data_IF_497307786428
#
_entry.id   IF_497307786428
#
_cell.length_a   1.000
_cell.length_b   1.000
_cell.length_c   1.000
_cell.angle_alpha   90.00
_cell.angle_beta   90.00
_cell.angle_gamma   90.00
#
_symmetry.space_group_name_H-M   'P 1'
#
loop_
_entity.id
_entity.type
_entity.pdbx_description
1 polymer ?
#
# COMPACT_ATOMS: atom_id res chain seq x y z
N UNK A 1 1.29 -9.20 20.03
CA UNK A 1 2.06 -8.81 19.84
C UNK A 1 1.52 -7.25 19.21
N UNK A 2 2.21 -6.06 19.20
CA UNK A 2 2.07 -5.20 19.00
C UNK A 2 2.45 -4.07 17.38
N UNK A 3 2.02 -3.45 16.43
CA UNK A 3 2.04 -3.22 15.51
C UNK A 3 2.56 -1.28 15.53
N UNK A 4 2.15 -0.87 14.78
CA UNK A 4 2.02 0.52 14.26
C UNK A 4 0.22 1.01 14.54
N UNK A 5 0.59 2.28 15.33
CA UNK A 5 -0.83 3.25 15.24
C UNK A 5 -0.76 4.01 14.33
N UNK A 6 -1.92 4.22 13.22
CA UNK A 6 -2.44 5.13 12.46
C UNK A 6 -3.87 5.45 12.64
N UNK A 7 -4.47 6.89 11.37
CA UNK A 7 -5.69 6.94 11.71
C UNK A 7 -5.93 7.67 10.40
N UNK A 8 -7.20 7.65 10.01
CA UNK A 8 -7.96 8.65 9.11
C UNK A 8 -7.53 9.67 8.86
N UNK A 9 -6.84 10.29 9.76
CA UNK A 9 -7.00 12.11 9.81
C UNK A 9 -5.77 12.62 9.62
N UNK A 10 -5.02 11.38 9.73
CA UNK A 10 -2.95 11.94 9.80
C UNK A 10 -2.69 10.83 9.01
N UNK A 11 -1.65 10.95 8.08
CA UNK A 11 -0.78 10.48 7.10
C UNK A 11 0.08 9.48 7.54
N UNK A 12 0.16 9.60 9.12
CA UNK A 12 1.83 9.56 10.00
C UNK A 12 1.57 8.54 10.43
N UNK A 13 1.71 7.07 10.78
CA UNK A 13 1.64 6.37 11.27
C UNK A 13 2.73 6.16 12.52
N UNK A 14 2.70 5.68 13.78
CA UNK A 14 3.73 5.90 14.79
C UNK A 14 3.80 4.57 15.44
N UNK A 15 4.84 4.09 16.19
CA UNK A 15 5.01 3.23 16.84
C UNK A 15 4.46 2.55 18.15
N UNK A 16 3.89 1.68 18.54
CA UNK A 16 3.50 1.56 20.08
C UNK A 16 3.89 2.69 21.16
N UNK A 17 5.41 2.55 21.05
CA UNK A 17 6.24 3.41 22.21
C UNK A 17 6.39 4.76 21.65
N UNK A 18 5.97 5.24 20.75
CA UNK A 18 5.67 6.71 20.69
C UNK A 18 4.91 7.43 21.82
N UNK A 19 3.79 6.77 22.40
CA UNK A 19 2.96 6.92 22.98
C UNK A 19 3.37 6.33 24.36
N UNK A 20 2.91 7.19 25.82
CA UNK A 20 3.16 6.25 26.95
C UNK A 20 2.31 5.23 27.38
N UNK A 21 2.53 4.17 26.56
CA UNK A 21 1.59 3.22 26.73
C UNK A 21 3.06 1.93 27.10
N UNK A 22 2.64 0.76 27.59
CA UNK A 22 3.65 -0.24 27.85
C UNK A 22 4.49 -1.15 27.32
N UNK A 23 6.28 -0.33 27.11
CA UNK A 23 7.01 -1.28 26.90
C UNK A 23 7.16 -2.40 26.82
N UNK A 24 7.42 -3.08 26.25
CA UNK A 24 8.34 -4.44 26.74
C UNK A 24 9.42 -4.71 25.88
N UNK A 25 10.70 -5.32 26.76
CA UNK A 25 11.94 -5.47 26.26
C UNK A 25 11.63 -6.06 24.46
N UNK A 26 12.33 -5.28 23.97
CA UNK A 26 12.83 -5.73 22.47
C UNK A 26 13.25 -7.04 21.84
N UNK A 27 13.70 -7.65 22.70
CA UNK A 27 14.72 -8.72 22.18
C UNK A 27 14.30 -9.92 21.68
N UNK A 28 12.61 -10.18 21.90
CA UNK A 28 11.63 -11.46 21.22
C UNK A 28 11.17 -10.70 19.91
N UNK A 29 11.90 -9.46 19.62
CA UNK A 29 10.84 -9.27 18.13
C UNK A 29 11.20 -10.23 16.70
N UNK A 30 9.84 -10.03 16.61
CA UNK A 30 9.98 -11.11 15.12
C UNK A 30 11.23 -10.49 13.92
N UNK A 31 11.79 -11.05 12.88
CA UNK A 31 12.53 -10.68 11.94
C UNK A 31 11.44 -10.67 10.94
N UNK A 32 11.48 -8.94 10.67
CA UNK A 32 10.58 -8.50 9.39
C UNK A 32 11.37 -8.50 8.30
N UNK A 33 9.96 -8.97 7.11
CA UNK A 33 10.59 -9.29 5.42
C UNK A 33 10.79 -7.75 5.12
N UNK A 34 11.60 -7.51 3.96
CA UNK A 34 11.30 -6.54 2.81
C UNK A 34 9.81 -5.61 2.47
N UNK A 35 9.37 -6.16 2.47
CA UNK A 35 8.12 -5.67 2.42
C UNK A 35 7.17 -5.48 3.43
N UNK A 36 7.39 -6.03 4.56
CA UNK A 36 6.79 -5.45 5.66
C UNK A 36 7.51 -4.32 6.22
N UNK A 37 9.08 -3.95 6.43
CA UNK A 37 9.47 -2.79 6.60
C UNK A 37 9.72 -2.01 5.27
N UNK A 38 9.23 -1.74 4.05
CA UNK A 38 9.19 -0.84 3.47
C UNK A 38 7.51 -0.22 3.51
N UNK A 39 6.52 -1.15 3.82
CA UNK A 39 5.28 -0.34 4.25
C UNK A 39 5.40 -0.11 5.74
N UNK A 40 6.52 0.21 6.69
CA UNK A 40 5.88 0.46 7.65
C UNK A 40 5.24 -0.63 8.90
N UNK A 41 5.56 -1.75 8.68
CA UNK A 41 5.30 -2.85 9.78
C UNK A 41 6.35 -2.85 10.66
N UNK A 42 6.07 -2.83 11.85
CA UNK A 42 6.97 -2.91 13.12
C UNK A 42 6.30 -3.30 14.12
N UNK A 43 6.61 -4.69 14.32
CA UNK A 43 5.60 -6.06 15.33
C UNK A 43 6.86 -5.67 16.18
N UNK A 44 6.34 -5.69 17.69
CA UNK A 44 6.69 -5.36 19.36
C UNK A 44 6.16 -6.76 19.80
N UNK A 45 6.76 -7.28 20.93
CA UNK A 45 6.48 -7.83 22.14
C UNK A 45 5.17 -6.65 22.92
N UNK A 46 4.47 -7.38 22.96
CA UNK A 46 3.39 -6.37 24.06
C UNK A 46 3.48 -6.81 25.40
N UNK A 47 2.78 -5.86 26.31
CA UNK A 47 2.26 -6.42 27.82
C UNK A 47 1.79 -7.53 27.78
N UNK A 48 0.57 -8.13 27.30
CA UNK A 48 -0.09 -8.87 27.32
C UNK A 48 0.06 -10.50 26.92
N UNK A 49 0.10 -11.18 27.93
CA UNK A 49 1.29 -12.30 28.47
C UNK A 49 -0.66 -13.54 28.58
N UNK A 50 -0.67 -14.09 26.72
CA UNK A 50 -1.55 -15.19 26.56
C UNK A 50 -1.38 -16.23 26.55
N UNK A 51 -1.77 -17.30 27.50
CA UNK A 51 -1.93 -18.68 27.48
C UNK A 51 -2.74 -19.50 26.77
N UNK A 52 -2.65 -20.65 26.05
CA UNK A 52 -3.58 -20.80 25.17
C UNK A 52 -4.46 -21.83 25.87
N UNK A 53 -6.03 -21.61 26.18
CA UNK A 53 -7.11 -21.96 27.08
C UNK A 53 -7.03 -21.90 28.57
N UNK A 54 -6.37 -20.48 28.98
CA UNK A 54 -6.39 -20.07 30.65
C UNK A 54 -6.88 -18.94 29.87
N UNK A 55 -8.32 -18.72 30.66
CA UNK A 55 -9.22 -17.58 30.59
C UNK A 55 -8.52 -16.59 31.83
N UNK A 56 -8.19 -14.98 31.82
CA UNK A 56 -7.18 -14.45 32.22
C UNK A 56 -8.91 -13.16 32.81
N UNK A 57 -9.03 -12.92 33.89
CA UNK A 57 -9.77 -11.69 34.45
C UNK A 57 -9.15 -10.59 34.86
N UNK A 58 -9.00 -9.45 34.09
CA UNK A 58 -8.70 -8.33 34.88
C UNK A 58 -7.12 -8.78 35.51
N UNK A 59 -6.28 -9.06 34.12
CA UNK A 59 -4.81 -8.78 34.77
C UNK A 59 -4.18 -7.22 34.11
N UNK A 60 -3.52 -6.74 34.80
CA UNK A 60 -2.52 -5.89 34.98
C UNK A 60 -1.32 -5.70 33.86
N UNK A 61 -1.37 -4.83 33.18
CA UNK A 61 -0.47 -4.85 31.76
C UNK A 61 0.79 -3.92 32.77
N UNK A 62 0.15 -2.23 33.02
CA UNK A 62 1.03 -1.81 33.50
C UNK A 62 0.43 -0.50 34.37
N UNK A 63 1.16 0.10 35.21
CA UNK A 63 0.33 1.31 35.64
C UNK A 63 1.40 2.73 34.97
N UNK A 64 1.02 4.08 34.72
CA UNK A 64 1.31 5.45 34.06
C UNK A 64 0.90 6.11 35.30
N UNK A 65 2.02 6.71 35.73
CA UNK A 65 1.86 7.98 37.22
C UNK A 65 1.91 9.59 36.40
N UNK A 66 1.14 10.52 36.20
CA UNK A 66 0.98 11.77 35.33
C UNK A 66 1.02 12.88 37.07
N UNK A 67 2.03 14.20 36.72
CA UNK A 67 1.71 14.73 37.72
C UNK A 67 1.82 16.21 36.71
N UNK A 68 0.53 16.87 37.52
CA UNK A 68 0.75 18.06 37.33
C UNK A 68 1.56 19.12 37.41
N UNK A 69 2.13 20.35 36.30
CA UNK A 69 3.37 20.83 36.84
C UNK A 69 4.73 20.68 36.65
N UNK A 70 4.92 18.93 36.05
CA UNK A 70 5.82 18.15 35.84
C UNK A 70 5.84 18.22 34.44
N UNK A 71 7.19 19.18 33.74
CA UNK A 71 7.04 19.07 32.13
C UNK A 71 7.23 18.03 31.26
N UNK A 72 7.89 16.74 32.19
CA UNK A 72 8.08 15.74 30.97
C UNK A 72 6.49 14.96 31.30
N UNK A 73 5.80 14.55 32.34
CA UNK A 73 4.50 14.04 32.74
C UNK A 73 3.47 15.23 31.87
N UNK A 74 3.53 16.76 31.90
CA UNK A 74 2.76 17.36 30.93
C UNK A 74 2.64 16.84 29.75
N UNK A 75 4.00 16.56 28.92
CA UNK A 75 4.20 16.47 27.40
C UNK A 75 3.83 15.31 27.25
N UNK A 76 4.16 14.08 27.93
CA UNK A 76 3.58 12.96 27.87
C UNK A 76 2.16 12.13 27.53
N UNK A 77 1.28 13.23 28.41
CA UNK A 77 -0.17 13.50 28.79
C UNK A 77 -0.74 14.37 27.39
N UNK A 78 0.50 15.56 26.90
CA UNK A 78 -0.28 16.38 26.09
C UNK A 78 -0.41 15.09 24.57
N UNK A 79 0.74 14.00 24.01
CA UNK A 79 1.11 13.50 22.92
C UNK A 79 -0.09 12.24 22.94
N UNK A 80 -0.30 11.97 24.72
CA UNK A 80 -1.42 10.85 24.62
C UNK A 80 -2.74 11.48 24.02
N UNK A 81 -2.98 13.04 24.69
CA UNK A 81 -4.58 13.26 24.13
C UNK A 81 -4.33 13.77 22.87
N UNK A 82 -3.40 14.52 22.31
CA UNK A 82 -3.27 14.19 20.87
C UNK A 82 -3.42 12.67 19.93
N UNK A 83 -3.12 12.21 20.27
CA UNK A 83 -3.13 10.85 19.86
C UNK A 83 -4.70 10.65 19.94
N UNK A 84 -5.25 10.46 20.80
CA UNK A 84 -6.98 10.78 21.04
C UNK A 84 -7.60 11.25 20.10
N UNK A 85 -7.14 12.67 19.85
CA UNK A 85 -7.88 13.79 19.47
C UNK A 85 -8.21 13.11 17.76
N UNK A 86 -7.08 12.75 17.36
CA UNK A 86 -6.97 12.32 15.69
C UNK A 86 -7.56 10.75 15.65
N UNK A 87 -7.85 10.14 16.93
CA UNK A 87 -8.82 8.86 16.89
C UNK A 87 -7.49 7.82 16.06
N UNK A 88 -6.30 7.95 16.52
CA UNK A 88 -5.34 6.61 16.29
C UNK A 88 -5.73 5.17 16.89
N UNK A 89 -5.68 4.53 15.67
CA UNK A 89 -6.02 2.92 16.38
C UNK A 89 -5.17 2.34 16.53
N UNK A 90 -4.59 1.04 17.80
CA UNK A 90 -4.11 0.01 17.77
C UNK A 90 -4.64 -0.96 16.58
N UNK A 91 -3.27 -1.19 15.95
CA UNK A 91 -3.13 -2.68 15.31
C UNK A 91 -2.09 -3.59 15.53
N UNK A 92 -2.73 -4.45 16.64
CA UNK A 92 -2.46 -5.35 17.59
C UNK A 92 -2.40 -6.79 16.54
N UNK A 93 -1.51 -8.07 16.93
CA UNK A 93 -1.46 -9.59 16.55
C UNK A 93 -1.62 -10.37 17.08
N UNK A 94 -2.15 -11.38 17.18
CA UNK A 94 -2.03 -12.92 17.98
C UNK A 94 -1.83 -13.68 16.66
N UNK A 95 -1.13 -14.73 16.78
CA UNK A 95 -1.50 -15.56 15.66
C UNK A 95 -1.27 -15.40 14.54
N UNK A 96 -0.46 -14.69 13.81
CA UNK A 96 -0.64 -13.68 12.83
C UNK A 96 -1.79 -13.55 12.22
N UNK A 97 -3.00 -13.52 13.13
CA UNK A 97 -4.38 -12.94 12.87
C UNK A 97 -4.44 -11.68 13.71
N UNK A 98 -5.24 -10.53 13.05
CA UNK A 98 -5.14 -9.00 13.19
C UNK A 98 -6.37 -9.08 14.49
N UNK A 99 -5.77 -8.38 15.71
CA UNK A 99 -7.28 -8.50 16.59
C UNK A 99 -8.21 -7.05 15.65
N UNK A 100 -9.48 -7.78 15.91
CA UNK A 100 -10.59 -6.97 15.06
C UNK A 100 -11.80 -6.14 16.20
N UNK A 101 -11.63 -5.02 16.28
CA UNK A 101 -12.72 -4.48 16.60
C UNK A 101 -14.43 -3.99 16.08
N UNK A 102 -15.30 -4.85 16.17
CA UNK A 102 -16.43 -5.17 15.71
C UNK A 102 -17.61 -4.57 16.52
N UNK A 103 -18.34 -3.63 15.66
CA UNK A 103 -19.46 -2.93 16.21
C UNK A 103 -20.68 -3.25 15.20
N UNK A 104 -21.92 -3.39 15.55
CA UNK A 104 -23.18 -3.41 15.14
C UNK A 104 -23.67 -2.09 14.20
N UNK A 105 -24.03 -2.40 12.96
CA UNK A 105 -24.71 -0.97 12.23
C UNK A 105 -25.90 -1.40 12.30
N UNK A 106 -27.02 -0.14 11.85
CA UNK A 106 -27.90 -0.21 11.80
C UNK A 106 -28.96 -1.31 11.11
N UNK A 107 -28.25 -1.94 10.25
CA UNK A 107 -29.04 -3.03 9.51
C UNK A 107 -28.67 -4.67 9.78
N UNK A 108 -28.30 -4.26 11.07
CA UNK A 108 -28.11 -6.03 11.43
C UNK A 108 -27.21 -6.58 11.23
N UNK A 109 -26.56 -5.59 9.95
CA UNK A 109 -24.33 -6.39 9.38
C UNK A 109 -23.77 -5.79 11.00
N UNK A 110 -22.83 -6.44 10.84
CA UNK A 110 -21.59 -6.10 12.19
C UNK A 110 -20.24 -5.92 10.91
N UNK A 111 -19.66 -4.35 10.94
CA UNK A 111 -18.46 -4.10 10.49
C UNK A 111 -17.76 -4.46 11.65
N UNK A 112 -16.43 -4.89 11.08
CA UNK A 112 -15.44 -5.13 12.21
C UNK A 112 -13.89 -4.86 11.23
N UNK A 113 -13.44 -3.69 12.12
CA UNK A 113 -12.45 -2.79 11.76
C UNK A 113 -10.90 -3.84 12.02
N UNK A 114 -9.58 -3.67 11.46
CA UNK A 114 -8.65 -4.21 12.26
C UNK A 114 -7.71 -3.65 12.64
N UNK A 115 -8.02 -2.42 13.40
CA UNK A 115 -7.60 -1.78 14.59
C UNK A 115 -8.95 -1.34 15.27
N UNK A 116 -8.76 -0.66 16.47
CA UNK A 116 -9.53 -0.30 17.13
C UNK A 116 -8.47 1.21 18.33
N UNK A 117 -9.55 2.06 18.31
CA UNK A 117 -8.91 3.12 18.77
C UNK A 117 -8.36 3.12 20.64
N UNK A 118 -7.46 4.15 20.54
CA UNK A 118 -6.33 4.23 21.60
C UNK A 118 -7.32 5.05 22.77
N UNK A 119 -8.19 5.40 22.51
CA UNK A 119 -9.38 6.53 23.17
C UNK A 119 -9.93 7.35 22.31
N UNK A 120 -10.90 7.91 22.94
CA UNK A 120 -11.99 8.38 22.75
C UNK A 120 -12.06 10.49 22.45
N UNK A 121 -12.56 11.36 22.39
CA UNK A 121 -12.40 12.83 22.57
C UNK A 121 -14.16 13.07 22.25
N UNK A 122 -14.62 13.12 23.10
CA UNK A 122 -16.08 13.83 23.02
C UNK A 122 -16.35 14.97 22.66
N UNK A 123 -16.18 15.97 21.58
CA UNK A 123 -16.35 17.04 20.71
C UNK A 123 -17.65 17.28 20.85
N UNK A 124 -17.98 18.80 20.89
CA UNK A 124 -19.43 19.85 20.86
C UNK A 124 -19.56 19.74 19.25
N UNK A 125 -19.99 19.18 18.61
CA UNK A 125 -20.91 19.26 17.14
C UNK A 125 -22.25 20.66 17.10
N UNK A 126 -21.86 21.32 16.30
CA UNK A 126 -22.87 22.10 15.89
C UNK A 126 -24.56 21.90 16.13
N UNK A 127 -24.19 20.46 15.02
CA UNK A 127 -25.76 19.33 15.00
C UNK A 127 -25.85 17.90 15.74
N UNK A 128 -25.25 18.14 16.72
CA UNK A 128 -25.31 16.98 17.47
C UNK A 128 -23.87 16.86 18.52
N UNK A 129 -24.10 16.04 19.65
CA UNK A 129 -22.39 15.39 20.47
C UNK A 129 -22.23 14.43 19.36
N UNK A 130 -21.21 14.16 18.91
CA UNK A 130 -20.27 12.82 18.33
C UNK A 130 -19.69 12.09 19.67
N UNK A 131 -20.97 11.35 20.21
CA UNK A 131 -20.18 10.89 21.35
C UNK A 131 -19.37 9.98 20.57
N UNK A 132 -18.67 8.81 21.61
CA UNK A 132 -18.06 8.16 21.74
C UNK A 132 -18.99 6.94 21.78
N UNK A 133 -18.91 6.35 20.18
CA UNK A 133 -20.25 4.96 19.64
C UNK A 133 -20.24 3.70 20.69
N UNK A 134 -18.85 3.78 21.65
CA UNK A 134 -18.77 2.39 21.79
C UNK A 134 -19.56 2.41 23.56
N UNK A 135 -19.97 3.18 24.04
CA UNK A 135 -20.37 3.33 24.84
C UNK A 135 -20.95 4.99 25.32
N UNK A 136 -22.22 4.18 25.97
CA UNK A 136 -22.73 5.40 26.02
C UNK A 136 -22.56 6.28 27.46
N UNK A 137 -22.01 5.59 28.30
CA UNK A 137 -21.38 6.67 29.76
C UNK A 137 -20.10 7.56 29.30
N UNK A 138 -19.90 7.43 28.02
CA UNK A 138 -18.74 8.77 27.94
C UNK A 138 -19.57 10.08 27.14
N UNK A 139 -20.07 11.08 28.18
CA UNK A 139 -21.02 11.79 27.64
C UNK A 139 -20.27 13.63 27.53
N UNK A 140 -19.18 13.59 29.01
CA UNK A 140 -18.72 14.89 29.28
C UNK A 140 -18.22 15.35 28.09
N UNK A 141 -19.06 16.51 27.55
CA UNK A 141 -18.85 17.07 26.48
C UNK A 141 -16.90 17.56 26.69
N UNK A 142 -15.79 17.60 26.10
CA UNK A 142 -14.36 18.08 26.21
C UNK A 142 -13.51 17.15 27.40
N UNK A 143 -13.81 16.09 27.51
CA UNK A 143 -13.08 15.34 28.44
C UNK A 143 -12.61 13.64 27.33
N UNK A 144 -11.21 13.30 27.62
CA UNK A 144 -10.51 12.28 27.09
C UNK A 144 -11.29 11.27 27.91
N UNK A 145 -11.32 9.81 26.84
CA UNK A 145 -11.49 8.52 27.74
C UNK A 145 -10.62 7.73 27.09
N UNK A 146 -9.29 7.33 27.64
CA UNK A 146 -8.47 6.69 27.12
C UNK A 146 -8.76 5.37 27.39
N UNK A 147 -8.28 4.16 26.21
CA UNK A 147 -9.04 2.81 26.55
C UNK A 147 -8.04 2.60 26.92
N UNK A 148 -8.19 2.11 28.34
CA UNK A 148 -6.85 1.27 29.17
C UNK A 148 -7.03 -0.11 29.64
N UNK A 149 -8.61 -0.58 29.47
CA UNK A 149 -9.05 -1.88 29.28
C UNK A 149 -9.44 -2.61 27.98
N UNK A 150 -8.81 -3.83 28.39
CA UNK A 150 -9.02 -4.08 26.17
C UNK A 150 -9.63 -6.06 26.77
N UNK A 151 -10.76 -6.22 26.20
CA UNK A 151 -10.99 -7.32 26.44
C UNK A 151 -11.26 -8.09 25.19
N UNK A 152 -10.29 -9.24 25.60
CA UNK A 152 -10.02 -10.07 24.00
C UNK A 152 -10.70 -11.74 23.81
N UNK A 153 -11.76 -11.66 23.27
CA UNK A 153 -12.46 -12.77 22.75
C UNK A 153 -11.47 -13.51 21.52
N UNK A 154 -10.91 -14.83 22.11
CA UNK A 154 -10.07 -15.21 20.96
C UNK A 154 -11.36 -16.81 20.68
N UNK A 155 -11.51 -16.75 19.51
CA UNK A 155 -12.32 -17.72 18.87
C UNK A 155 -11.45 -18.68 18.04
N UNK A 156 -11.06 -20.30 19.04
CA UNK A 156 -10.37 -20.82 18.17
C UNK A 156 -11.08 -22.89 17.64
N UNK A 157 -10.76 -23.08 16.53
CA UNK A 157 -10.68 -24.95 16.52
C UNK A 157 -10.02 -25.76 17.06
N UNK A 158 -11.08 -26.59 17.67
CA UNK A 158 -10.40 -27.61 18.69
C UNK A 158 -9.79 -28.90 17.65
N UNK A 159 -8.87 -29.17 18.18
CA UNK A 159 -8.29 -30.28 17.28
C UNK A 159 -8.37 -31.28 17.92
N UNK A 160 -9.10 -31.58 18.59
CA UNK A 160 -9.33 -32.90 19.42
C UNK A 160 -9.98 -33.79 18.62
N UNK A 161 -10.93 -33.48 17.69
CA UNK A 161 -11.68 -34.42 17.08
C UNK A 161 -10.88 -34.66 15.17
N UNK A 162 -9.71 -33.82 15.00
CA UNK A 162 -8.75 -33.51 14.08
C UNK A 162 -7.83 -34.58 13.76
N UNK A 163 -7.07 -34.70 12.32
CA UNK A 163 -6.09 -35.78 12.44
C UNK A 163 -4.75 -34.87 12.52
N UNK A 164 -5.03 -34.00 12.58
CA UNK A 164 -3.61 -32.92 12.35
C UNK A 164 -3.36 -32.56 13.99
N UNK A 165 -4.45 -32.70 14.92
CA UNK A 165 -4.98 -32.06 16.44
C UNK A 165 -4.23 -33.72 17.02
N UNK A 166 -3.93 -34.78 16.46
CA UNK A 166 -3.89 -35.81 17.12
C UNK A 166 -2.09 -35.68 18.19
N UNK A 167 -1.24 -35.05 17.75
CA UNK A 167 -0.02 -34.92 18.18
C UNK A 167 -0.17 -34.00 19.45
N UNK A 168 -1.33 -33.15 19.82
CA UNK A 168 -1.66 -32.08 20.93
C UNK A 168 -2.01 -32.16 21.57
N UNK A 169 -3.18 -33.53 21.78
CA UNK A 169 -4.49 -34.02 22.44
C UNK A 169 -5.18 -32.84 22.62
N UNK A 170 -5.95 -32.95 23.61
CA UNK A 170 -6.96 -32.11 24.33
C UNK A 170 -6.64 -30.32 24.34
N UNK A 171 -5.39 -30.36 24.04
CA UNK A 171 -4.75 -28.62 24.36
C UNK A 171 -4.34 -28.13 23.11
N UNK A 172 -4.71 -28.83 21.81
CA UNK A 172 -4.46 -28.32 20.87
C UNK A 172 -6.03 -27.38 19.84
N UNK A 173 -5.33 -26.31 19.24
CA UNK A 173 -5.85 -25.59 18.65
C UNK A 173 -5.86 -24.61 18.17
N UNK A 174 -6.40 -24.37 16.84
CA UNK A 174 -5.98 -22.98 16.01
C UNK A 174 -6.92 -21.94 16.13
N UNK A 175 -6.16 -20.63 15.87
CA UNK A 175 -6.85 -19.54 16.48
C UNK A 175 -7.81 -19.06 15.15
N UNK A 176 -8.96 -18.70 15.03
CA UNK A 176 -9.51 -18.31 13.93
C UNK A 176 -9.78 -16.86 13.86
N UNK A 177 -10.27 -16.23 15.05
CA UNK A 177 -10.89 -15.07 15.11
C UNK A 177 -10.31 -14.28 16.61
N UNK A 178 -9.90 -13.49 16.53
CA UNK A 178 -9.57 -12.54 17.56
C UNK A 178 -10.39 -11.24 17.76
N UNK A 179 -11.13 -10.86 18.77
CA UNK A 179 -11.84 -10.07 18.59
C UNK A 179 -11.51 -9.26 20.47
N UNK A 180 -11.74 -8.01 19.80
CA UNK A 180 -11.22 -6.81 21.03
C UNK A 180 -12.44 -6.18 21.13
N UNK A 181 -12.80 -5.62 22.74
CA UNK A 181 -13.77 -4.42 23.15
C UNK A 181 -13.16 -3.71 24.04
N UNK A 182 -12.54 -2.55 23.66
CA UNK A 182 -11.92 -1.65 23.98
C UNK A 182 -13.03 -0.92 25.36
N UNK A 183 -12.10 -0.57 26.38
CA UNK A 183 -12.90 0.40 27.47
C UNK A 183 -11.86 1.09 27.71
N UNK A 184 -12.57 2.27 28.53
CA UNK A 184 -12.51 3.12 29.62
C UNK A 184 -12.95 2.55 31.18
N UNK A 185 -12.02 2.41 32.27
CA UNK A 185 -12.22 2.29 33.59
C UNK A 185 -11.23 2.52 34.31
N UNK A 186 -11.97 3.25 35.64
CA UNK A 186 -11.66 4.01 36.40
C UNK A 186 -10.89 3.25 37.60
N UNK A 187 -9.80 2.59 37.47
CA UNK A 187 -9.02 1.64 38.54
C UNK A 187 -8.79 2.51 39.87
N UNK A 188 -9.32 2.17 41.24
CA UNK A 188 -8.88 3.08 42.30
C UNK A 188 -7.75 2.47 43.06
N UNK A 189 -7.55 1.29 42.65
CA UNK A 189 -6.27 1.22 43.35
C UNK A 189 -5.13 0.22 42.44
N UNK A 190 -3.77 0.25 42.53
CA UNK A 190 -2.86 -0.91 41.35
C UNK A 190 -3.22 -2.66 41.74
N UNK A 191 -3.43 -2.63 43.34
CA UNK A 191 -3.62 -3.72 43.81
C UNK A 191 -4.90 -4.17 43.79
N UNK A 192 -5.90 -3.52 44.26
CA UNK A 192 -7.46 -4.14 43.71
C UNK A 192 -7.89 -3.43 42.30
N UNK A 193 -7.71 -4.50 41.64
CA UNK A 193 -8.73 -4.13 39.63
C UNK A 193 -9.58 -4.66 40.05
N UNK A 194 -10.82 -3.85 39.96
CA UNK A 194 -11.72 -3.92 39.25
C UNK A 194 -12.63 -3.14 37.75
N UNK A 195 -12.41 -4.51 36.90
CA UNK A 195 -12.58 -4.25 35.67
C UNK A 195 -14.35 -4.69 35.52
N UNK A 196 -15.11 -4.95 36.11
CA UNK A 196 -16.38 -4.83 36.34
C UNK A 196 -17.29 -3.55 36.36
N UNK A 197 -16.39 -2.31 36.53
CA UNK A 197 -16.89 -0.87 36.97
C UNK A 197 -16.97 -0.40 35.68
N UNK A 198 -18.34 0.00 35.76
CA UNK A 198 -18.71 0.72 34.62
C UNK A 198 -18.62 2.45 34.41
N UNK A 199 -17.46 3.15 35.67
CA UNK A 199 -16.92 3.81 35.66
C UNK A 199 -15.87 3.86 34.73
N UNK A 200 -15.90 5.36 33.88
CA UNK A 200 -14.78 5.66 32.79
C UNK A 200 -13.40 6.12 33.52
N UNK A 201 -12.66 6.39 33.46
CA UNK A 201 -11.33 7.50 33.70
C UNK A 201 -11.63 8.33 33.00
N UNK A 202 -11.98 9.73 33.41
CA UNK A 202 -12.00 11.08 32.29
C UNK A 202 -11.02 11.89 32.48
N UNK A 203 -10.66 12.53 31.44
CA UNK A 203 -9.10 13.29 31.37
C UNK A 203 -9.59 14.64 31.32
N UNK A 204 -9.53 15.90 31.76
CA UNK A 204 -9.92 16.71 30.96
C UNK A 204 -9.23 17.21 29.85
N UNK A 205 -9.33 18.46 29.27
CA UNK A 205 -8.55 19.11 27.89
C UNK A 205 -7.89 19.92 28.36
N UNK A 206 -7.94 20.53 29.73
CA UNK A 206 -6.87 21.47 30.25
C UNK A 206 -5.89 20.60 30.82
N UNK A 207 -4.70 21.21 31.05
CA UNK A 207 -3.23 20.64 31.79
C UNK A 207 -3.78 19.98 32.95
N UNK A 208 -3.05 19.39 33.80
CA UNK A 208 -3.54 18.94 35.01
C UNK A 208 -3.19 20.28 35.99
N UNK A 209 -3.58 20.48 36.71
CA UNK A 209 -3.26 21.49 37.86
C UNK A 209 -1.93 20.77 38.65
N UNK A 210 -0.84 22.01 39.31
CA UNK A 210 0.05 21.60 39.66
C UNK A 210 -0.61 21.00 41.03
N UNK A 211 0.56 19.73 41.20
CA UNK A 211 0.19 19.00 42.48
C UNK A 211 -0.98 17.65 42.34
N UNK A 212 -1.47 17.62 41.38
CA UNK A 212 -2.66 16.71 41.19
C UNK A 212 -2.09 15.44 40.37
N UNK A 213 -2.51 14.25 40.56
CA UNK A 213 -2.01 13.50 40.41
C UNK A 213 -2.84 12.84 39.22
N UNK A 214 -2.75 11.82 38.30
CA UNK A 214 -3.25 11.13 37.34
C UNK A 214 -2.93 9.27 37.05
N UNK A 215 -3.25 8.43 37.81
CA UNK A 215 -3.18 7.25 37.08
C UNK A 215 -3.57 6.45 36.59
N UNK A 216 -3.37 6.46 35.08
CA UNK A 216 -3.56 5.29 33.98
C UNK A 216 -3.23 4.03 34.29
N UNK A 217 -3.72 3.01 34.68
CA UNK A 217 -3.81 1.68 35.01
C UNK A 217 -4.32 1.04 33.36
N UNK A 218 -3.27 0.21 33.10
CA UNK A 218 -3.29 -0.56 31.83
C UNK A 218 -4.13 -2.42 32.36
N UNK A 219 -4.92 -2.61 32.13
CA UNK A 219 -5.94 -4.23 31.99
C UNK A 219 -5.83 -4.78 31.14
N UNK A 220 -6.17 -6.21 31.21
CA UNK A 220 -6.84 -6.73 29.55
C UNK A 220 -7.70 -7.92 30.46
N UNK A 221 -8.23 -8.45 29.57
CA UNK A 221 -8.93 -9.74 29.89
C UNK A 221 -9.33 -10.92 28.53
N UNK A 222 -8.93 -11.76 28.81
CA UNK A 222 -9.06 -13.11 27.67
C UNK A 222 -9.57 -14.17 27.81
N UNK A 223 -11.07 -14.68 26.83
CA UNK A 223 -11.62 -15.12 26.74
C UNK A 223 -11.65 -15.97 25.66
N UNK A 224 -11.59 -17.31 25.88
CA UNK A 224 -11.71 -18.39 24.83
C UNK A 224 -12.72 -19.37 24.50
N UNK A 225 -13.46 -19.10 23.11
CA UNK A 225 -14.27 -19.33 22.57
C UNK A 225 -14.07 -20.38 21.61
N UNK A 226 -14.89 -21.82 21.86
CA UNK A 226 -14.62 -22.66 20.99
C UNK A 226 -15.50 -22.48 19.72
N UNK A 227 -15.12 -22.54 18.67
CA UNK A 227 -16.09 -22.80 17.64
C UNK A 227 -15.69 -23.75 16.36
N UNK A 228 -15.88 -24.62 16.32
CA UNK A 228 -15.49 -25.87 15.44
C UNK A 228 -16.40 -25.76 14.14
N UNK A 229 -17.41 -25.13 13.88
CA UNK A 229 -17.58 -24.85 12.55
C UNK A 229 -17.25 -23.67 11.45
N UNK A 230 -15.98 -22.92 12.09
CA UNK A 230 -15.17 -22.47 11.26
C UNK A 230 -13.91 -23.21 10.67
N UNK A 231 -13.63 -23.28 8.99
CA UNK A 231 -12.87 -24.14 8.71
C UNK A 231 -11.36 -23.28 8.87
N UNK A 232 -10.64 -23.52 9.25
CA UNK A 232 -8.82 -22.67 9.67
C UNK A 232 -8.57 -21.98 8.38
N UNK A 233 -9.00 -23.03 7.24
CA UNK A 233 -8.94 -22.08 5.74
C UNK A 233 -9.38 -20.73 5.47
N UNK A 234 -10.65 -20.53 5.90
CA UNK A 234 -11.84 -19.79 6.05
C UNK A 234 -11.73 -18.54 6.73
N UNK A 235 -10.49 -18.54 7.80
CA UNK A 235 -10.52 -17.77 9.03
C UNK A 235 -10.75 -16.05 8.85
N UNK A 236 -10.03 -16.02 7.34
CA UNK A 236 -10.18 -14.36 7.10
C UNK A 236 -11.33 -13.97 6.07
N UNK A 237 -12.31 -14.39 6.29
CA UNK A 237 -13.71 -14.59 5.66
C UNK A 237 -14.54 -13.27 6.74
N UNK A 238 -14.46 -13.68 7.99
CA UNK A 238 -15.06 -12.63 8.66
C UNK A 238 -14.87 -11.75 8.60
N UNK A 239 -13.57 -11.40 8.24
CA UNK A 239 -13.17 -9.78 7.91
C UNK A 239 -13.18 -9.32 6.75
N UNK A 240 -13.00 -9.94 5.55
CA UNK A 240 -13.12 -9.44 4.31
C UNK A 240 -14.74 -9.49 4.40
N UNK A 241 -15.45 -9.99 4.68
CA UNK A 241 -17.25 -10.10 4.51
C UNK A 241 -17.49 -8.71 5.18
N UNK A 242 -17.63 -8.36 6.17
CA UNK A 242 -17.20 -7.67 6.82
C UNK A 242 -17.02 -6.09 6.62
N UNK A 243 -16.33 -6.01 5.30
CA UNK A 243 -16.18 -4.59 4.43
C UNK A 243 -17.17 -3.61 4.01
N UNK A 244 -17.77 -2.55 4.34
CA UNK A 244 -18.68 -2.24 3.83
C UNK A 244 -18.89 -2.28 2.47
N UNK A 245 -17.75 -2.05 1.40
CA UNK A 245 -17.36 -1.72 0.06
C UNK A 245 -17.35 -2.82 -0.42
N UNK A 246 -17.18 -4.37 -0.30
CA UNK A 246 -17.26 -5.55 -0.80
C UNK A 246 -18.20 -5.53 -1.98
N UNK A 247 -19.51 -4.53 -2.45
CA UNK A 247 -20.34 -5.14 -3.20
C UNK A 247 -18.99 -4.31 -4.57
N UNK A 248 -18.71 -5.06 -5.06
CA UNK A 248 -17.92 -4.72 -6.45
C UNK A 248 -18.89 -4.01 -7.13
N UNK A 249 -18.57 -2.88 -7.96
CA UNK A 249 -19.28 -1.58 -8.43
C UNK A 249 -19.45 -1.74 -9.65
N UNK A 250 -20.48 -3.46 -9.99
CA UNK A 250 -20.68 -3.67 -11.50
C UNK A 250 -21.08 -2.59 -12.05
N UNK A 251 -21.75 -1.65 -10.89
CA UNK A 251 -22.46 -0.82 -12.10
C UNK A 251 -21.58 -0.05 -12.88
N UNK A 252 -20.37 0.28 -12.25
CA UNK A 252 -19.13 1.43 -12.55
C UNK A 252 -18.25 0.80 -13.79
N UNK A 253 -18.44 -0.52 -13.36
CA UNK A 253 -17.46 -1.16 -14.15
C UNK A 253 -18.18 -1.50 -15.61
N UNK A 254 -19.56 -1.99 -15.18
CA UNK A 254 -20.36 -1.93 -16.69
C UNK A 254 -19.90 -0.79 -16.95
N UNK A 255 -20.47 0.50 -16.46
CA UNK A 255 -20.90 1.45 -17.20
C UNK A 255 -19.42 2.24 -17.93
N UNK A 256 -17.91 1.86 -16.92
CA UNK A 256 -16.72 2.23 -17.43
C UNK A 256 -16.85 1.53 -19.45
N UNK A 257 -17.33 0.14 -19.46
CA UNK A 257 -17.00 -0.97 -20.38
C UNK A 257 -17.47 -0.60 -21.28
N UNK A 258 -18.95 0.18 -20.95
CA UNK A 258 -19.70 0.54 -22.34
C UNK A 258 -19.84 2.16 -22.57
N UNK A 259 -18.69 2.80 -21.62
CA UNK A 259 -18.33 4.04 -22.48
C UNK A 259 -17.38 3.61 -23.14
N UNK A 260 -15.89 3.05 -22.84
CA UNK A 260 -15.34 2.71 -23.79
C UNK A 260 -15.36 1.49 -25.11
N UNK A 261 -16.45 1.15 -24.96
CA UNK A 261 -16.45 -0.19 -26.11
C UNK A 261 -17.61 0.93 -26.93
N UNK A 262 -18.41 2.11 -26.56
CA UNK A 262 -19.36 3.12 -27.45
C UNK A 262 -17.77 3.83 -28.00
N UNK A 263 -17.03 4.49 -27.53
CA UNK A 263 -16.14 5.64 -27.91
C UNK A 263 -15.05 5.04 -28.63
N UNK A 264 -14.59 3.44 -28.72
CA UNK A 264 -14.01 2.49 -29.39
C UNK A 264 -14.66 2.59 -30.62
N UNK A 265 -15.82 2.38 -30.72
CA UNK A 265 -16.70 1.86 -31.92
C UNK A 265 -16.92 3.00 -32.65
N UNK A 266 -17.13 4.34 -31.94
CA UNK A 266 -17.51 5.41 -32.73
C UNK A 266 -15.83 6.07 -32.76
N UNK A 267 -15.06 5.42 -32.90
CA UNK A 267 -13.72 5.77 -33.34
C UNK A 267 -13.55 5.02 -34.49
N UNK A 268 -13.70 3.88 -34.20
CA UNK A 268 -13.44 2.45 -35.15
C UNK A 268 -14.50 3.16 -36.64
N UNK A 269 -15.71 3.56 -36.14
CA UNK A 269 -16.74 3.93 -37.27
C UNK A 269 -16.17 4.96 -38.38
N UNK A 270 -16.04 5.95 -37.00
CA UNK A 270 -15.02 7.33 -37.65
C UNK A 270 -13.93 7.13 -38.54
N UNK A 271 -12.91 6.09 -38.27
CA UNK A 271 -11.72 5.78 -38.97
C UNK A 271 -12.07 5.05 -40.21
N UNK A 272 -13.28 3.89 -40.39
CA UNK A 272 -13.87 3.24 -41.14
C UNK A 272 -14.67 4.15 -41.70
N UNK A 273 -15.11 4.88 -42.02
CA UNK A 273 -15.63 5.89 -42.86
C UNK A 273 -14.78 6.60 -43.42
N UNK A 274 -13.41 7.48 -43.01
CA UNK A 274 -12.99 7.96 -43.50
C UNK A 274 -12.06 7.26 -44.12
N UNK A 275 -11.42 5.99 -44.02
CA UNK A 275 -11.12 5.16 -44.53
C UNK A 275 -11.23 4.65 -45.56
N UNK A 276 -12.91 4.72 -45.81
CA UNK A 276 -13.05 3.86 -47.18
C UNK A 276 -13.43 5.06 -47.77
N UNK A 277 -13.59 6.06 -47.38
CA UNK A 277 -14.22 7.81 -48.16
C UNK A 277 -12.82 7.95 -48.96
N UNK A 278 -11.30 7.87 -48.35
CA UNK A 278 -10.44 8.08 -48.62
C UNK A 278 -9.83 6.80 -49.74
N UNK A 279 -10.13 5.88 -49.70
CA UNK A 279 -9.78 4.77 -50.78
C UNK A 279 -10.41 5.14 -51.90
N UNK A 280 -11.95 5.17 -52.18
CA UNK A 280 -12.70 5.63 -53.09
C UNK A 280 -12.58 6.61 -53.88
N UNK A 281 -12.34 7.88 -53.17
CA UNK A 281 -11.78 8.74 -53.74
C UNK A 281 -10.51 8.57 -54.56
N UNK A 282 -9.74 7.88 -53.73
CA UNK A 282 -8.28 7.41 -54.37
C UNK A 282 -8.04 6.74 -55.58
N UNK A 283 -9.09 5.26 -55.81
CA UNK A 283 -9.49 4.52 -57.27
C UNK A 283 -10.29 5.44 -58.26
N UNK A 284 -10.78 6.74 -57.39
CA UNK A 284 -11.55 7.62 -59.20
C UNK A 284 -10.30 8.75 -59.22
N UNK A 285 -9.17 8.68 -58.96
CA UNK A 285 -8.61 9.84 -59.14
C UNK A 285 -7.06 8.92 -60.06
N UNK A 286 -7.41 7.29 -60.32
CA UNK A 286 -6.22 6.79 -61.21
C UNK A 286 -6.71 7.22 -62.16
N UNK A 287 -7.03 8.38 -63.29
CA UNK A 287 -6.90 8.80 -64.47
C UNK A 287 -5.66 10.51 -64.38
N UNK A 288 -5.07 10.53 -63.43
CA UNK A 288 -3.92 11.63 -63.95
C UNK A 288 -2.93 11.40 -62.76
N UNK A 289 -1.86 10.76 -63.36
CA UNK A 289 -0.55 10.11 -62.74
C UNK A 289 0.28 11.17 -61.99
N UNK A 290 0.25 12.39 -62.03
CA UNK A 290 1.01 13.71 -61.44
C UNK A 290 0.56 14.34 -60.26
N UNK A 291 -1.00 14.04 -59.66
CA UNK A 291 -1.21 14.62 -58.73
C UNK A 291 -1.35 13.59 -57.19
N UNK A 292 -0.58 12.48 -57.70
CA UNK A 292 -1.51 11.16 -56.53
C UNK A 292 -0.07 11.15 -55.22
N UNK A 293 0.61 12.24 -55.14
CA UNK A 293 1.72 12.10 -54.31
C UNK A 293 1.54 13.47 -53.20
N UNK A 294 0.67 14.28 -53.30
CA UNK A 294 0.45 15.67 -52.26
C UNK A 294 -1.08 15.49 -51.49
N UNK A 295 -1.43 14.24 -51.04
CA UNK A 295 -2.59 14.73 -49.82
C UNK A 295 -2.41 13.45 -49.42
N UNK A 296 -3.35 13.26 -48.37
CA UNK A 296 -3.57 12.01 -47.30
C UNK A 296 -2.41 11.35 -46.61
N UNK A 297 -3.25 10.41 -45.86
CA UNK A 297 -2.52 9.38 -45.05
C UNK A 297 -0.94 8.75 -45.31
N UNK A 298 -1.24 8.77 -46.51
CA UNK A 298 0.39 8.37 -47.68
C UNK A 298 1.11 9.18 -47.27
N UNK A 299 1.33 10.40 -47.16
CA UNK A 299 2.01 11.14 -46.96
C UNK A 299 2.74 11.05 -45.20
N UNK A 300 1.79 10.68 -44.66
CA UNK A 300 2.07 10.50 -42.90
C UNK A 300 3.08 9.12 -42.77
N UNK A 301 2.70 8.27 -43.43
CA UNK A 301 3.48 7.04 -43.86
C UNK A 301 4.68 6.94 -43.60
N UNK A 302 5.21 7.78 -44.45
CA UNK A 302 6.98 7.81 -44.25
C UNK A 302 7.30 8.60 -43.35
N UNK A 303 6.76 9.52 -42.95
CA UNK A 303 6.95 10.11 -41.35
C UNK A 303 6.92 9.48 -40.44
N UNK A 304 5.67 8.90 -39.97
CA UNK A 304 5.14 7.88 -38.96
C UNK A 304 6.73 7.41 -38.37
N UNK A 305 7.73 6.84 -38.68
CA UNK A 305 8.28 6.26 -38.48
C UNK A 305 9.86 7.12 -38.18
N UNK A 306 9.51 8.20 -38.59
CA UNK A 306 10.57 9.21 -38.40
C UNK A 306 11.27 9.02 -36.57
N UNK A 307 12.85 9.16 -36.71
CA UNK A 307 13.12 9.13 -35.46
C UNK A 307 12.78 9.75 -34.45
N UNK A 308 12.22 9.75 -33.53
CA UNK A 308 11.95 10.99 -32.85
C UNK A 308 13.57 11.98 -32.54
N UNK A 309 12.89 13.46 -31.84
CA UNK A 309 14.09 14.07 -31.57
C UNK A 309 13.83 13.91 -30.32
N UNK A 310 13.86 13.53 -29.39
CA UNK A 310 13.75 12.36 -27.85
C UNK A 310 13.83 11.18 -28.10
N UNK A 311 14.78 10.24 -29.43
CA UNK A 311 14.88 8.92 -29.05
C UNK A 311 15.01 8.25 -28.18
N UNK A 312 16.18 8.50 -27.09
CA UNK A 312 16.89 8.01 -26.15
C UNK A 312 15.62 7.97 -24.91
N UNK A 313 15.08 9.10 -24.56
CA UNK A 313 13.89 9.20 -23.65
C UNK A 313 12.60 8.19 -23.95
N UNK A 314 12.43 8.15 -24.89
CA UNK A 314 11.36 7.23 -25.36
C UNK A 314 11.80 5.97 -25.35
N UNK A 315 12.78 5.60 -25.56
CA UNK A 315 13.22 4.21 -25.57
C UNK A 315 13.72 3.78 -24.06
N UNK A 316 13.79 4.88 -23.50
CA UNK A 316 13.78 4.54 -21.82
C UNK A 316 12.59 4.29 -21.18
N UNK A 317 11.94 5.24 -21.08
CA UNK A 317 10.19 5.06 -20.83
C UNK A 317 9.34 3.67 -21.60
N UNK A 318 9.84 3.44 -22.39
CA UNK A 318 9.16 2.72 -22.75
C UNK A 318 10.01 1.44 -22.75
N UNK A 319 10.98 1.25 -22.21
CA UNK A 319 11.71 -0.04 -21.44
C UNK A 319 11.03 -0.03 -19.93
N UNK A 320 11.42 0.84 -19.28
CA UNK A 320 10.71 0.99 -18.22
C UNK A 320 8.95 0.07 -18.15
N UNK A 321 8.90 0.59 -19.03
CA UNK A 321 7.00 1.23 -19.19
C UNK A 321 6.76 -0.81 -18.78
N UNK A 322 7.55 -1.55 -19.96
CA UNK A 322 7.35 -3.26 -20.17
C UNK A 322 8.04 -4.19 -19.17
N UNK A 323 8.93 -3.24 -17.90
CA UNK A 323 9.35 -3.62 -16.99
C UNK A 323 8.15 -3.93 -15.75
N UNK A 324 7.56 -2.85 -15.70
CA UNK A 324 6.75 -2.54 -14.64
C UNK A 324 5.67 -3.83 -15.29
N UNK A 325 4.95 -3.13 -16.57
CA UNK A 325 4.14 -4.33 -17.27
C UNK A 325 3.89 -5.62 -17.08
N UNK A 326 5.13 -6.15 -16.97
CA UNK A 326 5.97 -7.84 -16.41
C UNK A 326 5.93 -8.26 -15.30
N UNK A 327 6.40 -7.20 -14.52
CA UNK A 327 6.24 -7.08 -13.06
C UNK A 327 5.05 -7.48 -12.56
N UNK A 328 3.82 -6.27 -13.25
CA UNK A 328 2.14 -6.12 -12.52
C UNK A 328 1.81 -7.90 -13.00
N UNK A 329 1.86 -8.22 -14.19
CA UNK A 329 1.34 -9.78 -14.88
C UNK A 329 1.47 -10.73 -14.21
N UNK A 330 2.93 -10.62 -13.63
CA UNK A 330 3.91 -12.40 -13.05
C UNK A 330 2.74 -12.25 -11.49
N UNK A 331 3.32 -11.05 -11.02
CA UNK A 331 2.78 -10.43 -9.66
C UNK A 331 1.18 -10.79 -9.25
N UNK A 332 0.52 -10.37 -10.49
CA UNK A 332 -0.89 -10.90 -10.51
C UNK A 332 -1.48 -12.24 -10.68
N UNK A 333 -0.30 -13.30 -11.62
CA UNK A 333 -0.66 -14.36 -12.13
C UNK A 333 -0.40 -15.44 -10.43
N UNK A 334 1.00 -15.03 -10.10
CA UNK A 334 1.13 -15.52 -8.65
C UNK A 334 -0.05 -15.40 -7.35
N UNK A 335 -0.90 -14.12 -7.69
CA UNK A 335 -1.54 -13.50 -6.57
C UNK A 335 -3.06 -14.92 -6.86
N UNK A 336 -3.16 -14.64 -7.87
CA UNK A 336 -4.22 -15.82 -8.27
C UNK A 336 -4.46 -17.53 -8.81
N UNK A 337 -3.53 -18.10 -8.49
CA UNK A 337 -2.22 -18.92 -7.72
C UNK A 337 -2.72 -19.37 -6.49
N UNK A 338 -3.07 -17.75 -5.84
CA UNK A 338 -3.21 -18.21 -4.73
C UNK A 338 -1.77 -18.78 -3.05
N UNK A 339 -0.58 -18.39 -4.58
CA UNK A 339 1.01 -17.93 -3.79
C UNK A 339 0.96 -17.18 -2.62
N UNK A 340 0.39 -15.95 -3.33
CA UNK A 340 0.30 -14.67 -2.24
C UNK A 340 -0.81 -14.80 -1.13
N UNK A 341 -1.30 -15.39 -0.68
CA UNK A 341 -2.13 -15.12 0.36
C UNK A 341 -1.52 -14.52 1.10
N UNK A 342 -2.98 -13.77 1.97
CA UNK A 342 -2.81 -12.35 3.33
C UNK A 342 -2.04 -13.28 4.27
N UNK A 343 -1.94 -14.58 4.19
CA UNK A 343 -1.25 -14.90 5.55
C UNK A 343 0.09 -14.56 5.76
N UNK A 344 0.74 -14.35 4.26
CA UNK A 344 2.04 -14.57 4.59
C UNK A 344 2.03 -13.00 3.94
N UNK A 345 2.53 -12.13 5.35
CA UNK A 345 2.37 -10.69 5.49
C UNK A 345 3.60 -10.15 5.05
N UNK A 346 3.68 -9.01 3.77
CA UNK A 346 4.57 -8.47 3.43
C UNK A 346 5.23 -9.41 2.26
N UNK A 347 4.53 -10.70 2.21
CA UNK A 347 5.03 -11.45 0.52
C UNK A 347 4.52 -10.78 -1.26
N UNK A 348 3.85 -10.35 -0.92
CA UNK A 348 3.14 -9.61 -2.23
C UNK A 348 3.94 -8.61 -2.49
N UNK A 349 4.59 -7.80 -1.42
CA UNK A 349 5.29 -6.51 -1.60
C UNK A 349 7.05 -6.93 -1.85
N UNK A 350 7.20 -7.97 -1.15
CA UNK A 350 8.62 -8.40 -1.46
C UNK A 350 8.50 -9.37 -2.91
N UNK A 351 7.65 -9.77 -3.26
CA UNK A 351 7.13 -10.49 -4.57
C UNK A 351 7.66 -9.44 -5.59
N UNK A 352 6.81 -8.39 -5.70
CA UNK A 352 6.70 -7.38 -6.11
C UNK A 352 8.06 -6.65 -6.21
N UNK A 353 8.56 -6.64 -5.61
CA UNK A 353 10.19 -5.98 -5.24
C UNK A 353 11.46 -6.69 -6.02
N UNK A 354 11.05 -8.02 -5.63
CA UNK A 354 11.95 -8.74 -6.06
C UNK A 354 12.07 -9.46 -8.08
N UNK A 355 10.15 -9.78 -7.99
CA UNK A 355 10.04 -9.23 -9.63
C UNK A 355 11.19 -8.25 -10.05
N UNK A 356 10.46 -7.02 -9.66
CA UNK A 356 10.71 -5.83 -10.40
C UNK A 356 12.38 -5.73 -11.20
N UNK A 357 13.34 -6.43 -10.19
CA UNK A 357 14.22 -6.03 -10.00
C UNK A 357 14.64 -7.61 -10.82
N UNK A 358 14.32 -8.51 -11.05
CA UNK A 358 14.43 -9.92 -11.83
C UNK A 358 14.42 -9.19 -13.23
N UNK A 359 12.99 -8.38 -13.26
CA UNK A 359 12.67 -8.49 -15.03
C UNK A 359 13.52 -6.85 -15.45
N UNK A 360 14.27 -7.00 -15.15
CA UNK A 360 15.49 -5.51 -15.88
C UNK A 360 15.94 -5.97 -16.97
N UNK A 361 15.85 -7.12 -17.34
CA UNK A 361 16.27 -7.99 -18.41
C UNK A 361 15.60 -7.86 -19.41
N UNK A 362 13.76 -7.70 -19.88
CA UNK A 362 12.78 -7.18 -20.59
C UNK A 362 13.02 -5.59 -20.65
N UNK A 363 12.95 -4.64 -19.67
CA UNK A 363 13.31 -3.33 -19.95
C UNK A 363 14.72 -3.08 -20.87
N UNK A 364 16.28 -3.53 -20.28
CA UNK A 364 16.90 -3.29 -21.37
C UNK A 364 16.64 -3.58 -22.52
N UNK A 365 16.22 -4.98 -22.77
CA UNK A 365 15.76 -5.45 -24.89
C UNK A 365 15.06 -4.27 -25.30
N UNK A 366 13.96 -4.83 -24.33
CA UNK A 366 13.17 -3.61 -25.20
C UNK A 366 13.40 -1.85 -25.54
N UNK A 367 14.30 -1.50 -24.58
CA UNK A 367 14.84 -0.62 -24.58
C UNK A 367 15.40 -0.26 -25.79
N UNK A 368 16.72 -0.76 -26.02
CA UNK A 368 18.07 -1.28 -26.61
C UNK A 368 17.43 -1.39 -28.10
N UNK A 369 16.26 -2.05 -28.42
CA UNK A 369 16.37 -2.44 -29.70
C UNK A 369 15.17 -1.53 -30.51
N UNK A 370 13.89 -0.90 -29.42
CA UNK A 370 13.72 0.57 -29.87
C UNK A 370 14.34 1.47 -30.45
N UNK A 371 15.88 2.10 -29.46
CA UNK A 371 16.78 3.05 -29.74
C UNK A 371 17.56 2.23 -30.77
N UNK A 372 17.85 1.26 -30.71
CA UNK A 372 18.34 1.05 -32.22
C UNK A 372 17.57 1.42 -33.17
N UNK A 373 16.33 0.68 -33.43
CA UNK A 373 15.05 1.69 -34.39
C UNK A 373 15.08 2.85 -35.00
N UNK A 374 15.83 3.61 -34.04
CA UNK A 374 15.52 5.35 -34.30
C UNK A 374 17.49 5.45 -34.51
N UNK A 375 18.20 4.38 -34.88
CA UNK A 375 19.56 4.80 -35.63
C UNK A 375 20.65 5.07 -34.05
N UNK A 376 20.03 5.06 -32.99
CA UNK A 376 20.76 5.27 -31.67
C UNK A 376 22.21 4.44 -31.67
N UNK A 377 23.28 5.18 -31.94
CA UNK A 377 24.67 4.20 -31.86
C UNK A 377 24.96 4.47 -30.36
N UNK A 378 24.41 4.83 -29.38
CA UNK A 378 24.70 5.33 -27.62
C UNK A 378 24.57 4.35 -27.13
N UNK A 379 24.36 2.64 -27.31
CA UNK A 379 23.97 1.95 -26.35
C UNK A 379 23.94 1.93 -25.00
N UNK A 380 25.47 2.25 -24.94
CA UNK A 380 25.54 1.87 -23.12
C UNK A 380 24.92 3.25 -22.62
N UNK A 381 25.08 4.56 -23.15
CA UNK A 381 24.42 5.61 -22.34
C UNK A 381 22.85 5.19 -21.87
N UNK A 382 22.28 4.51 -23.00
CA UNK A 382 20.85 4.41 -23.12
C UNK A 382 20.56 3.79 -22.16
N UNK A 383 21.25 2.34 -21.80
CA UNK A 383 21.31 1.31 -20.71
C UNK A 383 21.52 2.08 -19.31
N UNK A 384 22.46 2.84 -19.36
CA UNK A 384 22.79 3.79 -18.15
C UNK A 384 21.04 4.40 -17.49
N UNK A 385 20.48 5.35 -18.24
CA UNK A 385 19.68 6.16 -18.13
C UNK A 385 18.36 5.10 -18.45
N UNK A 386 18.28 3.80 -18.75
CA UNK A 386 17.06 3.08 -18.61
C UNK A 386 16.85 2.52 -17.62
N UNK A 387 18.40 1.91 -16.76
CA UNK A 387 18.28 1.44 -15.37
C UNK A 387 18.55 2.59 -14.22
N UNK A 388 18.72 3.90 -14.63
CA UNK A 388 19.13 4.94 -13.79
C UNK A 388 17.62 6.07 -13.35
N UNK A 389 16.76 6.04 -14.80
CA UNK A 389 16.04 7.64 -14.79
C UNK A 389 15.03 7.00 -13.74
N UNK A 390 13.86 6.12 -14.28
CA UNK A 390 12.53 5.90 -13.55
C UNK A 390 12.82 5.55 -12.11
N UNK A 391 13.88 4.44 -11.97
CA UNK A 391 13.80 4.12 -10.35
C UNK A 391 14.86 5.27 -9.41
N UNK A 392 15.51 6.19 -9.95
CA UNK A 392 16.25 6.90 -9.61
C UNK A 392 15.39 8.29 -9.21
N UNK A 393 14.08 8.39 -9.97
CA UNK A 393 13.30 9.36 -9.88
C UNK A 393 12.13 9.29 -8.35
N UNK A 394 11.71 7.92 -8.17
CA UNK A 394 11.04 7.35 -7.15
C UNK A 394 11.87 7.18 -6.24
N UNK A 395 13.13 6.60 -6.29
CA UNK A 395 13.85 6.71 -4.98
C UNK A 395 14.50 8.03 -4.30
N UNK A 396 14.65 8.72 -5.20
CA UNK A 396 14.75 9.88 -5.02
C UNK A 396 13.36 11.24 -4.02
N UNK A 397 12.17 11.15 -4.49
CA UNK A 397 10.99 11.33 -4.04
C UNK A 397 10.94 10.22 -2.99
N UNK A 398 11.10 8.85 -2.59
CA UNK A 398 10.79 7.93 -1.83
C UNK A 398 12.08 8.28 -0.32
N UNK A 399 13.14 8.78 -0.49
CA UNK A 399 14.09 9.30 0.23
C UNK A 399 14.06 10.49 0.90
N UNK A 400 13.05 11.27 0.06
CA UNK A 400 12.89 12.68 0.75
C UNK A 400 11.87 12.66 1.78
N UNK A 401 10.61 11.71 1.42
CA UNK A 401 9.78 11.41 2.01
C UNK A 401 10.02 10.49 3.14
N UNK A 402 11.17 9.79 2.76
CA UNK A 402 11.79 8.92 4.53
C UNK A 402 12.69 9.82 5.64
N UNK A 403 13.02 11.06 4.42
CA UNK A 403 13.61 11.94 5.75
C UNK A 403 12.53 12.93 6.36
N UNK A 404 11.63 13.05 5.57
CA UNK A 404 10.45 13.78 6.52
C UNK A 404 9.54 12.99 7.69
N UNK A 405 9.08 11.53 7.46
CA UNK A 405 9.08 10.75 8.58
C UNK A 405 10.13 10.49 9.12
N UNK A 406 11.60 10.49 9.41
CA UNK A 406 12.55 9.87 10.36
C UNK A 406 12.07 11.78 11.05
N UNK A 407 11.97 12.85 10.52
CA UNK A 407 12.24 14.05 11.76
C UNK A 407 11.05 14.40 12.29
N UNK A 408 9.55 13.43 11.79
CA UNK A 408 8.61 13.38 12.74
C UNK A 408 8.45 12.00 13.62
N UNK A 409 9.73 11.19 13.43
CA UNK A 409 9.66 9.90 14.51
C UNK A 409 8.45 8.95 13.82
N UNK A 410 8.19 9.03 13.01
CA UNK A 410 6.96 7.86 11.89
C UNK A 410 7.44 6.31 12.45
N UNK A 411 6.99 5.24 12.59
CA UNK A 411 7.00 4.18 12.54
C UNK A 411 6.62 3.66 10.80
N UNK A 412 6.22 4.61 9.48
CA UNK A 412 6.50 4.32 8.74
C UNK A 412 7.68 4.51 7.79
N UNK A 413 8.82 5.02 9.21
CA UNK A 413 10.44 5.79 8.04
C UNK A 413 10.82 4.48 7.92
N UNK A 414 11.66 3.70 6.69
CA UNK A 414 12.35 2.99 6.87
C UNK A 414 13.75 3.14 6.72
N UNK A 415 14.32 2.19 8.21
CA UNK A 415 15.69 2.45 8.67
C UNK A 415 17.12 2.01 7.64
N UNK A 416 17.83 3.24 8.26
CA UNK A 416 18.72 3.18 7.17
C UNK A 416 19.48 1.89 6.59
N UNK A 417 19.66 0.71 7.66
CA UNK A 417 19.83 -0.37 6.67
C UNK A 417 19.36 -0.96 6.02
N UNK A 418 18.07 -0.49 5.71
CA UNK A 418 17.31 -1.43 4.23
C UNK A 418 17.02 -0.34 3.48
N UNK A 419 17.48 0.71 3.24
CA UNK A 419 17.50 1.92 2.52
C UNK A 419 18.83 1.52 2.15
N UNK A 420 19.96 1.20 2.73
CA UNK A 420 21.45 0.44 1.98
C UNK A 420 21.15 -0.60 1.34
N UNK A 421 20.54 -1.67 2.07
CA UNK A 421 20.09 -3.09 1.00
C UNK A 421 18.81 -2.73 -0.29
N UNK A 422 18.37 -1.64 -0.51
CA UNK A 422 17.57 -1.25 -1.68
C UNK A 422 18.50 -1.18 -2.70
N UNK A 423 19.41 -0.13 -1.88
CA UNK A 423 20.60 0.30 -3.06
C UNK A 423 21.63 -0.33 -3.74
N UNK A 424 21.66 -1.56 -2.71
CA UNK A 424 22.45 -2.53 -2.85
C UNK A 424 21.81 -3.55 -4.01
N UNK A 425 20.69 -3.61 -3.91
CA UNK A 425 19.68 -4.68 -4.83
C UNK A 425 19.32 -3.75 -6.13
N UNK A 426 19.51 -2.52 -5.90
CA UNK A 426 19.29 -2.08 -6.98
C UNK A 426 20.47 -1.84 -8.05
N UNK A 427 21.76 -1.19 -7.49
CA UNK A 427 22.85 -1.62 -8.45
C UNK A 427 23.72 -2.49 -8.78
N UNK A 428 23.55 -3.65 -7.63
CA UNK A 428 24.23 -5.04 -7.62
C UNK A 428 23.37 -5.90 -8.51
N UNK A 429 22.16 -6.08 -8.72
CA UNK A 429 21.36 -6.75 -9.30
C UNK A 429 20.37 -6.13 -10.17
N UNK A 430 19.65 -4.97 -10.27
CA UNK A 430 18.91 -4.66 -11.49
C UNK A 430 19.77 -4.01 -12.33
N UNK A 431 20.85 -3.03 -12.27
CA UNK A 431 21.70 -2.57 -13.17
C UNK A 431 22.38 -3.71 -14.08
N UNK A 432 23.03 -4.68 -13.26
CA UNK A 432 23.53 -5.80 -13.89
C UNK A 432 22.77 -6.16 -15.12
N UNK A 433 21.50 -6.57 -14.64
CA UNK A 433 20.37 -7.33 -15.84
C UNK A 433 20.21 -6.36 -17.09
N UNK A 434 19.80 -5.33 -16.38
CA UNK A 434 19.34 -4.48 -18.12
C UNK A 434 20.42 -4.40 -18.59
N UNK A 435 21.51 -4.09 -18.12
CA UNK A 435 22.52 -4.45 -18.97
C UNK A 435 23.05 -5.72 -19.88
N UNK A 436 22.51 -7.08 -19.51
CA UNK A 436 22.43 -8.09 -19.75
C UNK A 436 21.44 -7.71 -21.04
N UNK A 437 20.06 -7.78 -20.83
CA UNK A 437 19.01 -7.44 -21.71
C UNK A 437 19.09 -6.56 -22.69
N UNK A 438 20.16 -5.51 -22.69
CA UNK A 438 20.50 -4.34 -23.77
C UNK A 438 21.34 -5.26 -24.66
N UNK A 439 22.44 -5.35 -23.90
CA UNK A 439 23.10 -6.29 -24.79
C UNK A 439 22.69 -7.67 -26.09
N UNK A 440 21.76 -8.59 -25.08
CA UNK A 440 21.36 -8.92 -26.50
C UNK A 440 19.92 -8.47 -26.92
N UNK A 441 19.50 -7.46 -26.59
CA UNK A 441 18.85 -6.14 -27.82
C UNK A 441 19.53 -5.73 -28.71
N UNK A 442 20.62 -5.11 -28.32
CA UNK A 442 21.92 -4.31 -29.26
C UNK A 442 22.33 -4.97 -30.30
N UNK A 443 22.65 -6.37 -30.00
CA UNK A 443 23.03 -7.42 -30.81
C UNK A 443 21.72 -7.64 -31.84
N UNK A 444 20.38 -7.76 -31.73
CA UNK A 444 19.79 -8.53 -32.81
C UNK A 444 19.68 -7.61 -33.91
N UNK A 445 18.95 -7.70 -35.11
CA UNK A 445 18.52 -6.61 -35.99
C UNK A 445 17.79 -5.47 -35.79
N UNK A 446 17.93 -4.28 -36.27
CA UNK A 446 16.98 -3.37 -35.97
C UNK A 446 15.94 -3.73 -36.72
N UNK A 447 14.47 -3.49 -35.79
CA UNK A 447 13.16 -3.46 -36.36
C UNK A 447 12.98 -3.17 -37.84
N UNK A 448 12.74 -3.93 -38.38
CA UNK A 448 12.43 -3.03 -39.80
C UNK A 448 10.80 -2.47 -39.99
N UNK A 449 11.04 -1.38 -40.46
CA UNK A 449 10.04 -0.51 -40.59
C UNK A 449 9.16 -1.24 -42.13
N UNK A 450 7.72 -1.09 -42.12
CA UNK A 450 7.44 -1.63 -43.27
C UNK A 450 7.58 -0.75 -44.58
N UNK A 451 8.07 0.46 -44.19
CA UNK A 451 8.05 1.74 -45.18
C UNK A 451 9.40 2.37 -45.05
N UNK A 452 9.47 2.94 -46.27
CA UNK A 452 11.24 3.70 -46.15
C UNK A 452 11.22 4.74 -45.86
N UNK A 453 11.48 5.29 -44.46
CA UNK A 453 11.28 6.85 -44.13
C UNK A 453 11.88 7.93 -44.92
N UNK A 454 10.94 8.84 -45.48
CA UNK A 454 11.45 9.77 -46.79
C UNK A 454 12.73 10.75 -45.81
N UNK A 455 13.57 10.73 -46.62
CA UNK A 455 14.80 11.49 -46.31
C UNK A 455 15.09 13.08 -46.27
N UNK A 456 14.62 13.98 -45.49
CA UNK A 456 14.67 15.07 -45.27
C UNK A 456 16.11 15.57 -45.87
N UNK A 457 17.23 15.07 -46.31
CA UNK A 457 18.50 15.31 -46.60
C UNK A 457 18.92 16.15 -47.48
N UNK A 458 17.66 15.34 -48.88
CA UNK A 458 17.55 15.63 -49.92
C UNK A 458 16.34 16.54 -50.60
N UNK A 459 15.57 17.36 -49.69
CA UNK A 459 13.97 17.89 -50.16
C UNK A 459 15.00 19.25 -50.69
N UNK A 460 15.97 19.76 -49.52
CA UNK A 460 16.52 21.26 -49.39
C UNK A 460 17.40 21.30 -50.27
N UNK A 461 18.49 20.21 -50.35
CA UNK A 461 19.49 20.25 -51.86
C UNK A 461 18.70 19.95 -53.33
N UNK A 462 17.53 19.55 -53.03
CA UNK A 462 17.36 19.37 -54.37
C UNK A 462 16.15 20.71 -55.01
N UNK A 463 15.44 21.25 -53.73
CA UNK A 463 14.96 22.89 -53.56
C UNK A 463 16.14 23.37 -54.10
N UNK A 464 16.93 23.67 -53.58
CA UNK A 464 18.18 24.49 -53.69
C UNK A 464 19.05 24.26 -55.06
N UNK A 465 18.53 23.75 -55.22
CA UNK A 465 19.88 23.08 -57.24
C UNK A 465 18.62 23.52 -58.18
N UNK A 466 16.97 23.39 -57.73
CA UNK A 466 15.82 23.38 -58.53
C UNK A 466 15.62 25.13 -58.62
N UNK A 467 16.01 25.94 -57.30
CA UNK A 467 16.02 27.34 -57.60
C UNK A 467 17.02 27.89 -58.59
N UNK A 468 18.72 27.46 -57.69
CA UNK A 468 19.98 27.97 -58.99
C UNK A 468 19.89 27.23 -60.50
N UNK A 469 19.16 27.02 -60.46
CA UNK A 469 18.63 25.85 -62.21
C UNK A 469 17.55 27.25 -62.81
N UNK A 470 16.40 28.12 -62.10
CA UNK A 470 15.54 29.12 -62.60
C UNK A 470 16.63 30.41 -62.83
N UNK A 471 17.16 30.63 -62.00
CA UNK A 471 18.11 31.95 -61.82
C UNK A 471 19.50 31.67 -62.89
N UNK A 472 19.21 30.52 -63.65
CA UNK A 472 20.54 30.96 -64.90
C UNK A 472 19.99 31.29 -65.52
#
# INVERSE_FOLDING_TARGET
YVNRLNTEESVIPYEYHHFDFCPIDESNSPVENLGQVVFGERIRPGPYKIQFLEDVKCAKACAKHYKGGEADSDHRLMVLKKGMSLNYQHHWIVDNMPVTWCYPLENERQYCSTGFPMGCLVRRHPDGEEGCMTNPNYRRAGYYYPFNHVDLTITYHSGATEEWGVAFKQNGGRIISVKVVPSSINHKSETELNCDSKEPIEIQSSSLPPGQTLDIIYTYSVHFTQNNKIKWSSRWDYILESMPHTNIQWFSILNSLVIVLFLSGMVAMIMLRTLHKDIARYNQMDSGEDAQEEFGWKLVHGDVFRPPRKGMLLSVLLGSGIQVFCMTLVTLAFACLGFLSPANRGALMTCAMVLFVLLGTPAGYVSARIYKSFGGIKWKSNVLLTSMLCPGVVFGLFFVMNLILWSKGSSGAVPFSTLIALLALWFGVSVPLTFVGAYFGFRKRSLEHPVTVCGIRNRHRRRSRALKRQTK
#
